data_IF_517688357375
#
_entry.id   IF_517688357375
#
_cell.length_a   1.000
_cell.length_b   1.000
_cell.length_c   1.000
_cell.angle_alpha   90.00
_cell.angle_beta   90.00
_cell.angle_gamma   90.00
#
_symmetry.space_group_name_H-M   'P 1'
#
loop_
_entity.id
_entity.type
_entity.pdbx_description
1 polymer ?
#
# COMPACT_ATOMS: atom_id res chain seq x y z
N UNK A 1 -25.20 1.76 6.52
CA UNK A 1 -24.36 0.41 6.44
C UNK A 1 -23.58 0.20 7.34
N UNK A 2 -23.35 -0.68 8.08
CA UNK A 2 -21.87 -0.83 8.66
C UNK A 2 -21.06 -1.95 7.96
N UNK A 3 -19.77 -1.39 7.78
CA UNK A 3 -18.75 -1.57 6.91
C UNK A 3 -17.98 -3.33 7.45
N UNK A 4 -17.95 -2.89 9.20
CA UNK A 4 -17.08 -4.29 9.36
C UNK A 4 -17.97 -5.34 9.34
N UNK A 5 -17.50 -6.28 8.77
CA UNK A 5 -17.61 -7.77 8.38
C UNK A 5 -18.43 -8.07 7.07
N UNK A 6 -18.69 -6.72 6.24
CA UNK A 6 -19.83 -6.62 5.15
C UNK A 6 -18.23 -7.38 3.96
N UNK A 7 -19.27 -7.46 2.85
CA UNK A 7 -18.34 -8.17 1.71
C UNK A 7 -16.99 -6.93 1.12
N UNK A 8 -18.19 -5.79 1.04
CA UNK A 8 -17.33 -4.44 0.98
C UNK A 8 -15.80 -4.39 1.75
N UNK A 9 -16.16 -4.50 2.96
CA UNK A 9 -14.97 -4.72 3.88
C UNK A 9 -13.39 -5.14 3.51
N UNK A 10 -13.92 -6.76 2.87
CA UNK A 10 -13.05 -7.91 2.50
C UNK A 10 -12.78 -7.43 0.84
N UNK A 11 -13.37 -7.12 -0.02
CA UNK A 11 -12.89 -6.01 -0.73
C UNK A 11 -11.68 -5.41 -0.59
N UNK A 12 -12.02 -4.37 -0.06
CA UNK A 12 -11.12 -3.44 0.54
C UNK A 12 -10.01 -3.89 0.87
N UNK A 13 -9.74 -5.12 1.81
CA UNK A 13 -8.43 -5.74 2.36
C UNK A 13 -8.01 -5.86 1.41
N UNK A 14 -8.55 -6.70 0.38
CA UNK A 14 -8.04 -7.85 -0.88
C UNK A 14 -7.53 -6.45 -1.85
N UNK A 15 -8.43 -5.51 -1.94
CA UNK A 15 -7.70 -3.95 -2.60
C UNK A 15 -6.62 -3.55 -2.15
N UNK A 16 -6.43 -3.51 -0.93
CA UNK A 16 -4.92 -2.78 -0.23
C UNK A 16 -4.12 -3.57 -0.13
N UNK A 17 -4.51 -5.13 -0.26
CA UNK A 17 -3.46 -6.46 0.02
C UNK A 17 -2.40 -6.02 -1.72
N UNK A 18 -3.75 -6.30 -2.39
CA UNK A 18 -3.25 -6.10 -4.38
C UNK A 18 -2.57 -5.12 -4.43
N UNK A 19 -2.69 -3.69 -4.16
CA UNK A 19 -2.21 -2.77 -4.52
C UNK A 19 -0.75 -2.75 -3.84
N UNK A 20 -1.07 -3.02 -2.48
CA UNK A 20 0.96 -2.62 -1.82
C UNK A 20 1.98 -3.83 -2.04
N UNK A 21 1.19 -5.11 -2.62
CA UNK A 21 1.95 -6.05 -3.66
C UNK A 21 2.76 -5.34 -4.61
N UNK A 22 2.24 -4.77 -5.61
CA UNK A 22 2.35 -3.88 -6.56
C UNK A 22 3.23 -3.30 -6.38
N UNK A 23 3.04 -2.29 -5.65
CA UNK A 23 3.66 -1.11 -4.99
C UNK A 23 5.50 -1.46 -5.19
N UNK A 24 5.24 -2.23 -4.08
CA UNK A 24 6.81 -2.74 -3.84
C UNK A 24 7.45 -3.67 -4.72
N UNK A 25 6.89 -4.52 -5.81
CA UNK A 25 7.16 -4.76 -6.79
C UNK A 25 7.57 -3.73 -8.08
N UNK A 26 6.51 -2.94 -8.28
CA UNK A 26 7.38 -1.85 -9.19
C UNK A 26 8.43 -1.01 -8.32
N UNK A 27 8.69 -0.77 -7.21
CA UNK A 27 10.03 -0.09 -6.69
C UNK A 27 11.24 -0.99 -7.23
N UNK A 28 10.72 -2.19 -6.94
CA UNK A 28 11.87 -3.08 -7.04
C UNK A 28 11.95 -3.43 -8.71
N UNK A 29 11.23 -3.31 -9.51
CA UNK A 29 11.96 -2.92 -10.61
C UNK A 29 12.56 -1.78 -11.32
N UNK A 30 12.09 -0.61 -10.40
CA UNK A 30 12.77 0.35 -10.47
C UNK A 30 14.24 0.52 -10.31
N UNK A 31 14.81 -0.32 -9.24
CA UNK A 31 15.74 -0.03 -8.75
C UNK A 31 16.70 -0.96 -9.69
N UNK A 32 16.39 -1.82 -10.54
CA UNK A 32 17.04 -2.73 -11.25
C UNK A 32 16.94 -2.03 -12.43
N UNK A 33 16.12 -1.72 -13.15
CA UNK A 33 16.01 -0.73 -14.42
C UNK A 33 17.07 0.18 -14.07
N UNK A 34 17.05 1.00 -13.05
CA UNK A 34 18.10 2.30 -12.31
C UNK A 34 19.28 1.58 -12.53
N UNK A 35 20.10 0.49 -11.74
CA UNK A 35 21.16 0.08 -12.49
C UNK A 35 21.86 -0.74 -13.47
N UNK A 36 21.25 -0.86 -14.16
CA UNK A 36 21.18 -1.45 -15.65
C UNK A 36 21.18 -0.26 -16.81
N UNK A 37 21.23 0.98 -16.09
CA UNK A 37 20.95 1.88 -16.78
C UNK A 37 19.95 2.90 -17.82
N UNK A 38 18.76 2.12 -17.71
CA UNK A 38 17.60 2.35 -18.22
C UNK A 38 16.63 3.32 -17.11
N UNK A 39 17.32 4.57 -17.51
CA UNK A 39 16.84 5.54 -16.79
C UNK A 39 15.18 6.15 -16.86
N UNK A 40 14.93 6.00 -18.10
CA UNK A 40 12.80 6.14 -18.43
C UNK A 40 12.53 5.50 -18.04
N UNK A 41 12.75 4.01 -18.14
CA UNK A 41 12.01 2.78 -17.97
C UNK A 41 11.94 2.85 -16.51
N UNK A 42 13.19 3.20 -15.53
CA UNK A 42 13.28 3.40 -13.92
C UNK A 42 12.31 4.24 -13.38
N UNK A 43 11.92 5.38 -14.24
CA UNK A 43 11.35 6.45 -13.87
C UNK A 43 9.28 6.22 -14.44
N UNK A 44 9.18 5.38 -15.03
CA UNK A 44 7.86 4.62 -15.49
C UNK A 44 7.41 3.60 -14.41
N UNK A 45 8.52 2.91 -13.70
CA UNK A 45 8.21 1.96 -12.46
C UNK A 45 8.06 2.60 -11.61
N UNK A 46 8.68 4.38 -10.99
CA UNK A 46 8.75 4.61 -10.00
C UNK A 46 6.72 5.14 -9.88
N UNK A 47 6.79 6.05 -10.87
CA UNK A 47 5.69 6.56 -11.00
C UNK A 47 4.47 5.55 -10.75
N UNK A 48 4.27 4.77 -11.28
CA UNK A 48 3.63 3.30 -11.24
C UNK A 48 3.66 2.85 -9.87
N UNK A 49 4.59 2.89 -9.13
CA UNK A 49 4.97 2.27 -7.79
C UNK A 49 3.52 3.81 -6.51
N UNK A 50 4.40 5.22 -7.08
CA UNK A 50 3.50 5.58 -6.46
C UNK A 50 1.73 6.00 -6.63
N UNK A 51 1.86 5.78 -8.02
CA UNK A 51 0.39 5.39 -7.79
C UNK A 51 -0.59 4.47 -7.03
N UNK A 52 0.23 3.18 -7.26
CA UNK A 52 -0.24 2.35 -6.53
C UNK A 52 -0.39 2.35 -4.91
N UNK A 53 0.85 3.26 -4.34
CA UNK A 53 1.00 4.00 -3.01
C UNK A 53 -0.57 4.29 -2.96
N UNK A 54 -0.91 5.90 -3.65
CA UNK A 54 -1.83 6.34 -3.77
C UNK A 54 -3.64 5.30 -3.55
N UNK A 55 -3.41 4.30 -4.43
CA UNK A 55 -4.80 3.78 -4.25
C UNK A 55 -4.75 2.83 -3.35
N UNK A 56 -3.79 2.57 -2.88
CA UNK A 56 -3.58 1.66 -1.84
C UNK A 56 -4.05 2.19 -0.07
N UNK A 57 -3.46 4.22 0.08
CA UNK A 57 -3.75 4.73 0.80
C UNK A 57 -5.17 4.97 0.94
N UNK A 58 -6.15 5.21 -0.37
CA UNK A 58 -7.36 5.50 -0.28
C UNK A 58 -8.40 3.98 -0.10
N UNK A 59 -7.80 2.86 0.27
CA UNK A 59 -8.33 2.08 0.34
C UNK A 59 -8.28 1.68 1.90
N UNK A 60 -7.00 1.80 2.74
CA UNK A 60 -6.90 2.21 4.10
C UNK A 60 -7.26 2.63 4.47
N UNK A 61 -7.50 3.77 3.80
CA UNK A 61 -8.19 5.50 4.73
C UNK A 61 -9.36 5.26 4.58
N UNK A 62 -10.65 4.39 3.71
CA UNK A 62 -11.45 3.56 4.05
C UNK A 62 -12.07 2.77 4.73
N UNK A 63 -10.96 1.98 5.41
CA UNK A 63 -10.80 0.71 6.21
C UNK A 63 -10.93 1.32 7.22
N UNK A 64 -10.45 2.53 7.93
CA UNK A 64 -10.58 2.91 9.07
C UNK A 64 -9.04 3.18 9.75
N UNK A 65 -8.12 2.60 8.65
CA UNK A 65 -6.98 2.44 8.90
C UNK A 65 -6.29 3.44 9.38
N UNK A 66 -6.26 5.22 9.09
CA UNK A 66 -5.22 5.79 9.34
C UNK A 66 -6.08 6.83 10.35
N UNK A 67 -5.77 7.20 11.76
CA UNK A 67 -6.10 7.75 11.75
C UNK A 67 -4.93 8.78 13.08
N UNK A 68 -5.18 9.73 14.08
CA UNK A 68 -3.97 10.48 14.87
C UNK A 68 -2.67 9.84 14.56
N UNK A 69 -2.04 10.38 15.19
CA UNK A 69 -0.43 9.69 15.17
C UNK A 69 -0.37 9.00 16.77
N UNK A 70 -1.22 9.04 18.11
CA UNK A 70 -1.10 8.39 19.26
C UNK A 70 -1.81 6.75 18.66
N UNK A 71 -2.84 7.13 17.83
CA UNK A 71 -3.78 5.62 17.87
C UNK A 71 -3.09 4.58 16.41
N UNK A 72 -2.40 5.51 15.28
CA UNK A 72 -1.07 5.00 14.38
C UNK A 72 -0.57 4.23 15.19
N UNK A 73 0.32 4.96 16.32
CA UNK A 73 1.44 4.39 17.12
C UNK A 73 1.14 2.89 17.67
N UNK A 74 0.09 2.82 18.06
CA UNK A 74 -0.86 1.79 19.13
C UNK A 74 -0.97 0.57 18.15
N UNK A 75 -1.81 0.76 16.81
CA UNK A 75 -1.89 -0.11 15.52
C UNK A 75 -0.31 -0.30 15.25
N UNK A 76 0.66 0.32 15.32
CA UNK A 76 1.76 -0.18 14.59
C UNK A 76 2.84 -1.08 15.69
N UNK A 77 2.35 -0.88 16.62
CA UNK A 77 2.97 -1.64 17.79
C UNK A 77 2.46 -3.33 17.89
N UNK A 78 1.36 -3.03 18.02
CA UNK A 78 0.17 -3.97 18.02
C UNK A 78 0.34 -5.06 16.42
N UNK A 79 0.71 -4.54 15.91
CA UNK A 79 1.14 -5.29 14.55
C UNK A 79 2.51 -6.19 14.42
N UNK A 80 3.29 -5.20 15.02
CA UNK A 80 5.12 -5.82 15.43
C UNK A 80 4.62 -6.92 16.57
N UNK A 81 4.20 -6.87 17.20
CA UNK A 81 3.85 -8.00 18.63
C UNK A 81 3.41 -9.46 17.53
N UNK A 82 2.42 -9.21 16.83
CA UNK A 82 1.84 -10.12 16.12
C UNK A 82 2.55 -11.28 15.22
N UNK A 83 3.58 -10.33 14.67
CA UNK A 83 4.95 -11.30 13.92
C UNK A 83 5.78 -12.18 14.88
#
# INVERSE_FOLDING_TARGET
MELKGSKTEANLWKAFAGESQARNKYDYYASKAKKEGYEQIAALFQETALNEKEHAKLWFKALGGISDTAENLVAAAAGENEE
#
